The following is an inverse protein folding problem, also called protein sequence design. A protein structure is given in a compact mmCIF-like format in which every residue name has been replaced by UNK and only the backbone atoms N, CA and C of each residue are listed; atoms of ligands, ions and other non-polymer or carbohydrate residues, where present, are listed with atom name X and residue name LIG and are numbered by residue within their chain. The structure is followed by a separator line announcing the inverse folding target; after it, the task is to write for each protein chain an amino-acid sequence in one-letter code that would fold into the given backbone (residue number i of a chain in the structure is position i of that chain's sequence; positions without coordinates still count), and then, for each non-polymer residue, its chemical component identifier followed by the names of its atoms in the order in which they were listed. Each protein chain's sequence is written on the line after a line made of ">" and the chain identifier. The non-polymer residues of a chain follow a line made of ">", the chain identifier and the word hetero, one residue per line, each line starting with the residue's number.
data_IF_724256162505
#
_entry.id   IF_724256162505
#
_cell.length_a   1.000
_cell.length_b   1.000
_cell.length_c   1.000
_cell.angle_alpha   90.00
_cell.angle_beta   90.00
_cell.angle_gamma   90.00
#
_symmetry.space_group_name_H-M   'P 1'
#
loop_
_entity.id
_entity.type
_entity.pdbx_description
1 polymer ?
#
# COMPACT_ATOMS: atom_id res chain seq x y z
N UNK A 1 -9.15 -0.24 -36.66
CA UNK A 1 -8.11 -0.20 -35.23
C UNK A 1 -7.17 0.49 -35.08
N UNK A 2 -7.99 1.82 -34.34
CA UNK A 2 -6.73 3.03 -34.06
C UNK A 2 -5.30 2.69 -33.45
N UNK A 3 -4.82 2.78 -33.94
CA UNK A 3 -3.57 2.79 -33.42
C UNK A 3 -3.09 3.84 -32.53
N UNK A 4 -3.11 3.47 -30.98
CA UNK A 4 -3.21 4.17 -29.92
C UNK A 4 -1.32 4.36 -29.79
N UNK A 5 -0.86 5.65 -29.71
CA UNK A 5 0.39 5.58 -29.04
C UNK A 5 -0.10 6.28 -27.58
N UNK A 6 1.58 5.62 -27.14
CA UNK A 6 1.74 5.80 -25.89
C UNK A 6 2.98 6.83 -25.81
N UNK A 7 3.17 7.96 -25.32
CA UNK A 7 4.37 8.62 -25.32
C UNK A 7 5.17 8.20 -23.79
N UNK A 8 6.60 7.71 -24.33
CA UNK A 8 7.45 8.00 -23.01
C UNK A 8 8.47 8.58 -23.16
N UNK A 9 8.64 9.31 -21.82
CA UNK A 9 9.66 10.58 -21.29
C UNK A 9 11.52 10.13 -20.96
N UNK A 10 12.09 10.42 -21.70
CA UNK A 10 13.51 10.29 -21.13
C UNK A 10 13.92 11.47 -20.50
N UNK A 11 14.00 11.32 -19.25
CA UNK A 11 15.38 12.43 -18.98
C UNK A 11 16.30 12.66 -18.57
N UNK A 12 17.12 13.73 -19.36
CA UNK A 12 18.77 13.68 -19.50
C UNK A 12 19.17 14.86 -18.12
N UNK A 13 20.23 14.24 -17.47
CA UNK A 13 20.30 15.87 -16.48
C UNK A 13 21.06 16.70 -17.22
N UNK A 14 21.81 16.60 -18.61
CA UNK A 14 21.59 17.99 -19.14
C UNK A 14 20.84 18.37 -20.42
N UNK A 15 21.01 19.39 -20.82
CA UNK A 15 20.35 19.48 -22.19
C UNK A 15 21.05 18.85 -23.39
N UNK A 16 19.86 18.38 -24.11
CA UNK A 16 20.24 17.39 -25.11
C UNK A 16 20.66 18.20 -26.65
N UNK A 17 21.76 17.54 -27.08
CA UNK A 17 22.15 18.43 -28.62
C UNK A 17 21.61 17.62 -29.55
N UNK A 18 19.94 18.73 -30.03
CA UNK A 18 19.02 17.97 -30.84
C UNK A 18 20.04 17.88 -32.34
N UNK A 19 21.00 18.25 -32.53
CA UNK A 19 21.76 17.51 -33.94
C UNK A 19 22.26 16.04 -34.01
N UNK A 20 22.06 15.94 -32.08
CA UNK A 20 22.67 13.93 -32.26
C UNK A 20 21.18 13.38 -32.34
N UNK A 21 20.15 13.66 -32.49
CA UNK A 21 18.88 13.11 -32.53
C UNK A 21 18.42 13.27 -34.05
N UNK A 22 18.32 11.36 -34.18
CA UNK A 22 17.75 11.22 -35.73
C UNK A 22 16.96 10.09 -35.19
N UNK A 23 16.47 9.69 -36.62
CA UNK A 23 15.33 8.02 -36.54
C UNK A 23 15.54 7.17 -36.02
N UNK A 24 16.66 6.83 -35.81
CA UNK A 24 17.04 5.50 -35.64
C UNK A 24 18.17 5.69 -34.27
N UNK A 25 18.24 6.77 -33.56
CA UNK A 25 19.20 7.00 -32.34
C UNK A 25 19.01 6.46 -31.25
N UNK A 26 17.83 5.35 -31.20
CA UNK A 26 17.54 4.73 -30.16
C UNK A 26 15.88 3.58 -30.97
N UNK A 27 15.62 2.58 -30.78
CA UNK A 27 14.22 1.75 -30.95
C UNK A 27 13.97 1.25 -29.19
N UNK A 28 12.35 1.23 -29.96
CA UNK A 28 11.57 0.52 -28.50
C UNK A 28 11.43 -1.24 -29.34
N UNK A 29 11.69 -2.29 -28.27
CA UNK A 29 10.75 -3.80 -29.11
C UNK A 29 9.88 -4.25 -28.15
N UNK A 30 9.30 -4.76 -28.70
CA UNK A 30 8.43 -5.43 -27.70
C UNK A 30 8.68 -6.72 -27.19
N UNK A 31 8.28 -7.31 -26.76
CA UNK A 31 8.16 -8.58 -26.04
C UNK A 31 8.77 -9.89 -27.51
N UNK A 32 8.24 -9.48 -28.54
CA UNK A 32 8.61 -10.45 -29.82
C UNK A 32 9.57 -9.54 -31.01
N UNK A 33 10.67 -9.08 -30.24
CA UNK A 33 11.50 -8.52 -31.19
C UNK A 33 11.06 -7.04 -31.91
N UNK A 34 9.36 -6.81 -31.66
CA UNK A 34 9.37 -6.02 -33.30
C UNK A 34 9.74 -4.60 -32.20
N UNK A 35 10.03 -3.83 -33.48
CA UNK A 35 10.20 -2.63 -33.27
C UNK A 35 9.08 -1.71 -33.54
N UNK A 36 8.64 -1.39 -32.18
CA UNK A 36 7.01 -0.42 -32.34
C UNK A 36 7.55 1.18 -31.70
N UNK A 37 8.64 1.73 -31.42
CA UNK A 37 8.72 3.18 -32.12
C UNK A 37 8.54 3.94 -33.19
N UNK A 38 7.37 5.03 -33.17
CA UNK A 38 7.26 5.08 -34.28
C UNK A 38 7.72 6.67 -34.41
N UNK A 39 7.65 7.57 -33.49
CA UNK A 39 8.38 9.23 -33.33
C UNK A 39 9.66 9.53 -32.39
N UNK A 40 10.65 9.72 -32.58
CA UNK A 40 11.47 10.64 -31.09
C UNK A 40 11.45 12.48 -31.43
N UNK A 41 11.22 12.77 -30.18
CA UNK A 41 11.40 14.51 -30.62
C UNK A 41 11.60 14.60 -28.90
N UNK A 42 13.00 16.01 -28.96
CA UNK A 42 13.12 16.59 -28.30
C UNK A 42 11.76 17.55 -27.81
N UNK A 43 10.91 17.30 -26.43
CA UNK A 43 9.85 18.16 -26.13
C UNK A 43 10.49 19.55 -24.94
N UNK A 44 11.34 19.31 -24.41
CA UNK A 44 12.26 20.32 -23.64
C UNK A 44 13.49 19.86 -23.83
N UNK A 45 14.27 21.17 -23.19
CA UNK A 45 15.66 20.96 -23.25
C UNK A 45 16.47 19.57 -22.91
N UNK A 46 15.75 19.21 -21.95
CA UNK A 46 16.73 17.64 -21.44
C UNK A 46 15.76 16.46 -21.20
N UNK A 47 14.54 16.23 -22.13
CA UNK A 47 13.57 15.64 -22.53
C UNK A 47 13.41 14.94 -23.87
N UNK A 48 13.36 14.04 -24.22
CA UNK A 48 13.67 12.86 -25.01
C UNK A 48 12.13 12.40 -25.22
N UNK A 49 11.11 12.86 -25.64
CA UNK A 49 9.97 12.39 -26.01
C UNK A 49 9.80 11.05 -27.08
N UNK A 50 9.63 9.41 -27.03
CA UNK A 50 9.66 8.74 -27.65
C UNK A 50 7.72 7.99 -27.90
N UNK A 51 7.30 8.64 -28.94
CA UNK A 51 6.07 7.74 -29.12
C UNK A 51 6.23 6.45 -29.51
N UNK A 52 5.22 5.57 -29.29
CA UNK A 52 5.58 4.19 -29.19
C UNK A 52 4.04 3.42 -29.66
N UNK A 53 4.14 2.55 -30.48
CA UNK A 53 3.01 2.05 -31.19
C UNK A 53 2.38 1.00 -30.48
N UNK A 54 1.80 1.11 -29.75
CA UNK A 54 1.02 -0.22 -28.44
C UNK A 54 -0.40 -0.54 -28.91
N UNK A 55 -0.51 -1.66 -29.10
CA UNK A 55 -2.00 -2.09 -28.64
C UNK A 55 -2.38 -2.32 -27.44
N UNK A 56 -3.71 -1.82 -26.92
CA UNK A 56 -4.34 -2.03 -25.99
C UNK A 56 -4.51 -3.41 -25.23
N UNK A 57 -4.03 -4.36 -25.98
CA UNK A 57 -4.05 -6.32 -25.49
C UNK A 57 -2.16 -6.28 -25.04
N UNK A 58 -1.51 -5.44 -25.45
CA UNK A 58 -0.45 -5.71 -25.28
C UNK A 58 0.63 -4.81 -24.73
N UNK A 59 -0.27 -3.58 -24.33
CA UNK A 59 0.34 -2.29 -23.12
C UNK A 59 1.19 -2.93 -22.14
N UNK A 60 0.91 -3.85 -21.97
CA UNK A 60 0.93 -4.47 -20.43
C UNK A 60 2.34 -5.17 -20.07
N UNK A 61 3.02 -5.56 -21.33
CA UNK A 61 4.19 -6.37 -21.85
C UNK A 61 5.19 -5.48 -21.39
N UNK A 62 6.52 -6.68 -20.96
CA UNK A 62 7.73 -5.79 -21.31
C UNK A 62 8.48 -5.16 -22.77
N UNK A 63 8.94 -3.87 -22.65
CA UNK A 63 9.33 -3.62 -23.97
C UNK A 63 11.00 -3.46 -23.28
N UNK A 64 11.67 -3.26 -24.76
CA UNK A 64 13.11 -3.14 -24.20
C UNK A 64 13.38 -2.14 -25.45
N UNK A 65 13.98 -0.80 -24.31
CA UNK A 65 14.64 0.50 -24.99
C UNK A 65 16.12 -0.09 -25.63
N UNK A 66 16.58 0.59 -26.36
CA UNK A 66 17.69 -0.32 -27.44
C UNK A 66 18.70 1.25 -27.73
N UNK A 67 18.95 1.68 -27.52
CA UNK A 67 19.92 2.70 -27.97
C UNK A 67 21.09 2.32 -29.33
N UNK A 68 21.22 2.55 -30.09
CA UNK A 68 21.87 2.47 -31.34
C UNK A 68 22.87 3.25 -31.33
N UNK A 69 23.15 4.46 -31.24
CA UNK A 69 24.12 5.63 -30.97
C UNK A 69 24.15 6.43 -29.96
N UNK A 70 25.26 7.04 -29.73
CA UNK A 70 25.37 7.97 -28.55
C UNK A 70 24.49 9.22 -28.60
N UNK A 71 23.97 9.79 -27.32
CA UNK A 71 23.22 10.91 -27.34
C UNK A 71 24.28 12.07 -26.52
N UNK A 72 23.93 13.12 -27.16
CA UNK A 72 24.93 14.34 -26.68
C UNK A 72 24.64 15.60 -26.18
N UNK A 73 24.91 15.36 -25.00
CA UNK A 73 24.62 17.18 -24.61
C UNK A 73 24.94 18.10 -24.99
N UNK A 74 24.26 19.32 -25.33
CA UNK A 74 24.75 20.63 -25.79
C UNK A 74 26.21 21.34 -25.36
N UNK A 75 26.56 20.67 -24.11
CA UNK A 75 28.24 20.81 -24.30
C UNK A 75 29.15 19.85 -24.71
N UNK A 76 29.13 19.02 -25.07
CA UNK A 76 29.12 17.58 -25.96
C UNK A 76 29.55 17.10 -25.36
N UNK A 77 29.15 16.78 -24.12
CA UNK A 77 29.49 15.17 -23.10
C UNK A 77 28.76 14.31 -23.89
N UNK A 78 29.08 13.05 -24.34
CA UNK A 78 27.99 11.47 -24.52
C UNK A 78 27.52 11.75 -23.30
N UNK A 79 26.75 11.26 -23.30
CA UNK A 79 25.76 10.06 -22.32
C UNK A 79 26.48 8.81 -22.18
N UNK A 80 27.34 8.64 -22.01
CA UNK A 80 28.55 7.37 -21.77
C UNK A 80 27.30 6.27 -20.71
N UNK A 81 27.24 5.37 -20.88
CA UNK A 81 26.65 4.12 -20.33
C UNK A 81 24.66 4.26 -20.21
N UNK A 82 24.40 4.43 -21.43
CA UNK A 82 23.26 4.12 -21.95
C UNK A 82 22.70 2.57 -22.26
N UNK A 83 22.94 1.60 -21.10
CA UNK A 83 22.01 -0.02 -21.55
C UNK A 83 20.80 -0.17 -22.01
N UNK A 84 20.86 -1.42 -22.26
CA UNK A 84 19.09 -1.78 -22.76
C UNK A 84 18.48 -1.28 -22.07
N UNK A 85 17.32 -0.19 -21.90
CA UNK A 85 16.48 -0.25 -20.82
C UNK A 85 15.05 -0.96 -20.96
N UNK A 86 14.42 -2.06 -19.70
CA UNK A 86 13.53 -2.86 -19.80
C UNK A 86 12.61 -2.05 -18.95
N UNK A 87 11.23 -1.92 -19.54
CA UNK A 87 10.03 -1.16 -18.95
C UNK A 87 8.68 -1.94 -19.56
N UNK A 88 7.77 -0.75 -18.72
CA UNK A 88 6.90 -1.50 -18.80
C UNK A 88 5.91 -0.10 -19.51
N UNK A 89 4.99 -0.56 -20.81
CA UNK A 89 3.90 1.06 -20.86
C UNK A 89 2.96 1.14 -20.20
N UNK A 90 2.14 0.37 -19.38
CA UNK A 90 0.92 0.71 -18.78
C UNK A 90 1.79 1.41 -17.22
N UNK A 91 0.44 2.15 -16.82
CA UNK A 91 1.26 2.36 -15.10
C UNK A 91 0.96 0.89 -15.06
N UNK A 92 1.93 0.42 -14.29
CA UNK A 92 1.47 -1.00 -13.61
C UNK A 92 0.51 -1.33 -12.79
N UNK A 93 -0.26 -2.17 -12.84
CA UNK A 93 -0.88 -2.88 -11.69
C UNK A 93 -0.16 -3.11 -10.43
N UNK A 94 -0.58 -1.83 -9.47
CA UNK A 94 -0.47 -1.94 -7.98
C UNK A 94 -0.92 -2.74 -7.26
N UNK A 95 -0.26 -4.04 -6.68
CA UNK A 95 -0.91 -4.53 -5.69
C UNK A 95 -0.13 -4.57 -4.73
N UNK A 96 -1.63 -4.09 -3.05
CA UNK A 96 -1.20 -4.17 -1.91
C UNK A 96 -0.66 -2.42 -2.15
N UNK A 97 -1.24 -1.62 -3.12
CA UNK A 97 -1.40 0.09 -2.79
C UNK A 97 -1.45 0.49 -1.18
N UNK A 98 -0.20 1.01 -0.30
CA UNK A 98 -0.17 1.47 0.97
C UNK A 98 -0.32 0.22 2.36
N UNK A 99 0.73 -1.19 1.75
CA UNK A 99 0.82 -2.28 2.78
C UNK A 99 2.65 -1.93 3.18
N UNK A 100 2.76 -2.87 3.61
CA UNK A 100 4.57 -3.01 4.08
C UNK A 100 5.25 -3.61 2.65
N UNK A 101 4.42 -4.26 2.03
CA UNK A 101 4.90 -4.86 0.32
C UNK A 101 4.01 -4.63 -0.35
N UNK A 102 4.81 -4.14 -1.49
CA UNK A 102 3.90 -3.27 -2.62
C UNK A 102 4.42 -3.89 -3.62
N UNK A 103 3.74 -4.02 -4.65
CA UNK A 103 4.40 -4.53 -6.37
C UNK A 103 3.83 -3.57 -7.47
N UNK A 104 4.25 -3.60 -8.31
CA UNK A 104 4.20 -2.80 -9.34
C UNK A 104 4.78 -3.46 -10.33
N UNK A 105 4.48 -3.57 -11.56
CA UNK A 105 4.93 -4.82 -12.71
C UNK A 105 6.08 -5.67 -12.17
N UNK A 106 6.91 -5.91 -12.74
CA UNK A 106 8.75 -6.86 -12.03
C UNK A 106 8.83 -6.38 -10.80
N UNK A 107 8.52 -5.36 -10.21
CA UNK A 107 9.02 -4.79 -9.00
C UNK A 107 8.13 -5.15 -8.01
N UNK A 108 9.00 -5.36 -6.48
CA UNK A 108 8.78 -5.67 -5.43
C UNK A 108 9.22 -4.82 -4.53
N UNK A 109 8.66 -3.70 -4.31
CA UNK A 109 8.53 -2.55 -2.76
C UNK A 109 8.77 -2.78 -1.84
N UNK A 110 9.62 -2.97 -0.89
CA UNK A 110 9.83 -3.60 0.76
C UNK A 110 10.67 -2.64 1.12
N UNK A 111 10.05 -2.96 3.37
CA UNK A 111 10.94 -2.49 4.55
C UNK A 111 11.04 -3.22 5.30
N UNK A 112 12.08 -3.46 5.85
CA UNK A 112 12.59 -3.94 6.66
C UNK A 112 14.32 -3.36 7.72
N UNK A 113 14.29 -4.26 8.92
CA UNK A 113 14.94 -3.75 9.72
C UNK A 113 15.76 -5.32 10.35
N UNK A 114 17.28 -4.84 10.91
CA UNK A 114 17.70 -6.58 11.24
C UNK A 114 17.13 -6.34 12.59
N UNK A 115 17.00 -5.51 13.68
CA UNK A 115 16.98 -5.79 14.60
C UNK A 115 15.21 -5.66 15.01
N UNK A 116 14.73 -6.07 16.10
CA UNK A 116 13.34 -6.23 16.88
C UNK A 116 13.61 -4.45 17.54
N UNK A 117 12.62 -3.78 17.10
CA UNK A 117 11.82 -2.77 17.61
C UNK A 117 10.87 -3.30 18.97
N UNK A 118 12.21 -2.46 19.64
CA UNK A 118 11.35 -2.56 21.24
C UNK A 118 11.71 -0.79 21.91
N UNK A 119 10.40 -0.54 23.00
CA UNK A 119 9.93 0.64 23.29
C UNK A 119 11.95 1.38 23.86
N UNK A 120 12.47 0.18 24.17
CA UNK A 120 13.93 0.29 24.99
C UNK A 120 15.05 0.44 24.00
N UNK A 121 15.37 -0.34 22.89
CA UNK A 121 16.10 -0.25 22.60
C UNK A 121 16.06 0.21 21.08
N UNK A 122 16.81 1.61 20.59
CA UNK A 122 16.15 2.49 19.39
C UNK A 122 17.20 1.56 18.36
N UNK A 123 16.96 1.25 16.66
CA UNK A 123 17.44 1.19 15.85
C UNK A 123 17.37 1.48 14.73
N UNK A 124 17.66 2.61 14.54
CA UNK A 124 17.76 3.80 13.41
C UNK A 124 17.72 3.05 11.99
N UNK A 125 18.44 2.02 11.90
CA UNK A 125 18.85 1.12 10.72
C UNK A 125 17.74 0.60 10.29
N UNK A 126 16.70 1.01 9.25
CA UNK A 126 15.63 0.59 8.79
C UNK A 126 16.49 0.44 7.03
N UNK A 127 15.94 -0.26 6.05
CA UNK A 127 16.51 -0.12 4.43
C UNK A 127 14.61 -0.27 4.16
N UNK A 128 14.91 1.12 2.79
CA UNK A 128 13.84 0.54 1.93
C UNK A 128 14.38 0.00 0.58
N UNK A 129 13.79 -0.85 0.14
CA UNK A 129 14.34 -1.88 -1.47
C UNK A 129 13.72 -2.04 -2.35
N UNK A 130 13.91 -2.33 -3.67
CA UNK A 130 13.09 -2.93 -4.66
C UNK A 130 13.76 -3.84 -4.99
N UNK A 131 13.40 -5.11 -5.16
CA UNK A 131 13.46 -6.21 -5.90
C UNK A 131 12.70 -6.74 -7.09
N UNK A 132 13.47 -7.53 -8.50
CA UNK A 132 12.74 -7.69 -9.12
C UNK A 132 11.90 -8.89 -9.19
N UNK A 133 11.20 -9.63 -9.43
CA UNK A 133 10.50 -11.05 -9.42
C UNK A 133 10.96 -12.34 -8.85
N UNK A 134 12.14 -12.12 -10.12
CA UNK A 134 13.16 -13.41 -10.03
C UNK A 134 14.34 -13.46 -8.93
N UNK A 135 14.40 -12.13 -8.31
CA UNK A 135 15.48 -11.96 -7.32
C UNK A 135 16.64 -11.61 -7.43
N UNK A 136 16.97 -11.21 -9.09
CA UNK A 136 18.56 -11.25 -9.51
C UNK A 136 18.94 -10.19 -9.42
N UNK A 137 17.65 -9.13 -8.80
CA UNK A 137 18.38 -7.48 -8.87
C UNK A 137 17.94 -6.82 -7.72
N UNK A 138 18.22 -6.87 -7.02
CA UNK A 138 17.93 -6.61 -5.17
C UNK A 138 18.89 -5.26 -4.71
N UNK A 139 17.75 -3.84 -4.89
CA UNK A 139 18.55 -2.87 -5.18
C UNK A 139 17.34 -1.82 -3.66
N UNK A 140 19.13 -1.34 -2.81
CA UNK A 140 19.00 -0.59 -1.77
C UNK A 140 17.96 1.14 -2.60
N UNK A 141 17.56 1.39 -2.12
CA UNK A 141 16.61 2.90 -2.51
C UNK A 141 17.31 3.95 -1.41
N UNK A 142 17.32 3.67 0.36
CA UNK A 142 17.48 4.55 1.00
C UNK A 142 17.30 3.64 2.32
N UNK A 143 18.29 4.43 3.52
CA UNK A 143 18.74 3.39 4.66
C UNK A 143 16.67 3.91 6.06
N UNK A 144 15.95 4.12 5.30
CA UNK A 144 14.82 4.67 6.19
C UNK A 144 14.14 3.32 6.35
N UNK A 145 13.30 3.50 7.17
CA UNK A 145 12.12 2.08 8.08
C UNK A 145 11.32 2.76 7.57
N UNK A 146 10.21 2.31 6.24
CA UNK A 146 8.71 2.34 5.99
C UNK A 146 7.83 1.31 7.01
N UNK A 147 7.40 2.35 7.11
CA UNK A 147 5.92 1.55 8.27
C UNK A 147 4.35 0.73 7.35
N UNK A 148 4.71 1.45 6.39
CA UNK A 148 3.94 1.63 4.73
C UNK A 148 4.66 2.18 3.72
N UNK A 149 4.09 1.43 2.10
CA UNK A 149 4.43 1.98 1.22
C UNK A 149 3.61 2.51 0.17
N UNK A 150 3.37 3.59 -0.43
CA UNK A 150 2.31 3.80 -1.54
C UNK A 150 3.01 4.46 -2.96
N UNK A 151 2.86 3.73 -3.78
CA UNK A 151 3.42 4.09 -4.95
C UNK A 151 2.21 4.80 -5.94
N UNK A 152 2.83 6.09 -6.43
CA UNK A 152 1.97 7.20 -7.07
C UNK A 152 3.08 7.67 -8.68
N UNK A 153 2.65 7.23 -9.44
CA UNK A 153 3.51 7.28 -10.21
C UNK A 153 5.20 7.40 -10.00
N UNK A 154 6.12 7.61 -10.62
CA UNK A 154 7.35 7.39 -10.36
C UNK A 154 8.17 7.40 -8.21
N UNK A 155 7.46 7.72 -8.02
CA UNK A 155 7.16 7.90 -6.27
C UNK A 155 6.70 7.21 -5.62
N UNK A 156 7.25 6.46 -4.79
CA UNK A 156 7.39 5.81 -3.07
C UNK A 156 7.10 6.99 -2.38
N UNK A 157 5.89 6.99 -1.27
CA UNK A 157 5.49 8.04 -0.87
C UNK A 157 5.45 6.54 0.69
N UNK A 158 5.94 6.85 1.98
CA UNK A 158 6.03 6.12 3.02
C UNK A 158 6.29 7.38 4.52
N UNK A 159 5.52 6.41 5.14
CA UNK A 159 5.71 6.91 7.08
C UNK A 159 7.48 6.37 6.78
N UNK A 160 8.54 7.31 7.22
CA UNK A 160 9.61 7.02 7.96
C UNK A 160 9.41 6.54 9.43
N UNK A 161 9.83 5.99 9.79
CA UNK A 161 9.37 5.43 11.17
C UNK A 161 11.01 5.66 11.95
N UNK A 162 11.15 6.43 12.55
CA UNK A 162 12.62 6.97 12.84
C UNK A 162 12.57 6.76 14.90
N UNK A 163 11.07 6.30 15.65
CA UNK A 163 11.37 5.84 17.11
C UNK A 163 11.72 6.97 18.01
N UNK A 164 11.17 6.66 19.11
CA UNK A 164 11.98 7.46 19.94
C UNK A 164 10.95 8.80 20.26
N UNK A 165 11.87 10.04 20.35
CA UNK A 165 11.38 11.51 19.91
C UNK A 165 11.60 11.80 18.59
N UNK A 166 12.02 10.78 17.77
CA UNK A 166 11.98 11.03 16.35
C UNK A 166 10.51 11.42 15.51
N UNK A 167 9.87 12.25 14.34
CA UNK A 167 8.66 12.57 14.31
C UNK A 167 8.41 10.91 12.84
N UNK A 168 7.54 10.21 12.97
CA UNK A 168 6.93 9.70 12.08
C UNK A 168 6.72 10.43 10.80
N UNK A 169 7.66 10.76 9.99
CA UNK A 169 6.97 11.39 9.32
C UNK A 169 6.77 11.21 8.03
N UNK A 170 5.61 11.74 6.63
CA UNK A 170 6.02 11.54 5.88
C UNK A 170 6.72 11.88 4.57
N UNK A 171 7.55 10.76 4.26
CA UNK A 171 8.45 11.13 3.10
C UNK A 171 8.42 10.54 1.65
N UNK A 172 8.68 11.30 0.63
CA UNK A 172 8.78 10.47 -0.80
C UNK A 172 10.28 10.22 -1.47
N UNK A 173 10.32 9.46 -2.37
CA UNK A 173 11.38 8.58 -2.97
C UNK A 173 11.06 8.69 -4.23
N UNK A 174 12.33 8.76 -5.51
CA UNK A 174 11.80 8.15 -6.39
C UNK A 174 11.97 6.68 -6.94
N UNK A 175 11.36 6.13 -7.39
CA UNK A 175 11.52 4.50 -7.64
C UNK A 175 13.32 4.41 -8.23
N UNK A 176 14.08 5.12 -8.45
CA UNK A 176 15.35 5.54 -8.83
C UNK A 176 16.11 5.39 -7.48
N UNK A 177 15.86 5.97 -6.44
CA UNK A 177 16.64 6.02 -4.91
C UNK A 177 16.71 7.50 -4.97
N UNK A 178 16.50 8.20 -6.03
CA UNK A 178 16.69 9.58 -5.85
C UNK A 178 15.71 10.68 -5.34
N UNK A 179 16.15 11.84 -5.66
CA UNK A 179 14.77 12.64 -5.01
C UNK A 179 14.58 12.54 -3.58
N UNK A 180 14.54 11.78 -2.71
CA UNK A 180 14.32 11.63 -1.83
C UNK A 180 14.03 12.89 -0.69
N UNK A 181 12.71 13.02 -0.14
CA UNK A 181 12.05 14.41 0.26
C UNK A 181 10.81 14.11 1.37
N UNK A 182 11.54 15.03 2.40
CA UNK A 182 10.67 15.24 3.65
C UNK A 182 9.25 15.89 3.22
N UNK A 183 7.96 15.49 3.48
CA UNK A 183 6.70 16.08 2.78
C UNK A 183 5.70 16.96 4.08
N UNK A 184 5.97 16.22 5.47
CA UNK A 184 5.65 17.04 6.65
C UNK A 184 6.57 16.89 7.83
N UNK A 185 6.58 18.00 8.49
CA UNK A 185 7.10 17.93 9.54
C UNK A 185 6.81 17.61 10.88
N UNK A 186 5.71 16.87 10.88
CA UNK A 186 4.57 16.08 12.39
C UNK A 186 4.72 14.71 11.91
N UNK A 187 4.73 13.85 12.91
CA UNK A 187 4.35 12.34 12.69
C UNK A 187 2.81 12.37 12.30
N UNK A 188 2.37 11.47 11.44
CA UNK A 188 1.22 10.83 10.75
C UNK A 188 1.24 9.59 11.64
N UNK A 189 -0.39 9.34 11.81
CA UNK A 189 -1.37 8.77 12.02
C UNK A 189 -1.74 7.98 10.70
N UNK A 190 -2.78 8.58 10.27
CA UNK A 190 -3.64 8.05 9.06
C UNK A 190 -3.36 9.02 7.94
N UNK A 191 -3.37 7.90 6.82
CA UNK A 191 -3.00 8.82 5.38
C UNK A 191 -4.39 8.11 4.02
N UNK A 192 -4.68 8.65 3.35
CA UNK A 192 -5.47 8.31 2.51
C UNK A 192 -5.10 9.45 1.05
N UNK A 193 -4.95 8.96 0.06
CA UNK A 193 -4.24 9.26 -1.38
C UNK A 193 -5.59 9.70 -2.05
N UNK A 194 -5.71 10.86 -3.01
CA UNK A 194 -7.09 11.56 -3.75
C UNK A 194 -5.83 11.59 -5.08
N UNK A 195 -6.92 12.21 -5.75
CA UNK A 195 -6.20 12.48 -7.65
C UNK A 195 -4.93 13.61 -7.32
N UNK A 196 -5.01 14.68 -6.52
CA UNK A 196 -4.40 15.83 -6.69
C UNK A 196 -3.88 15.77 -5.01
N UNK A 197 -4.09 15.39 -4.28
CA UNK A 197 -3.79 15.35 -2.52
C UNK A 197 -4.01 14.31 -1.99
N UNK A 198 -3.03 14.11 -0.92
CA UNK A 198 -2.99 13.10 0.62
C UNK A 198 -3.73 13.95 1.49
N UNK A 199 -5.08 13.37 2.43
CA UNK A 199 -5.41 13.68 3.25
C UNK A 199 -4.49 12.92 4.57
N UNK A 200 -4.63 13.48 5.63
CA UNK A 200 -3.80 12.89 6.62
C UNK A 200 -4.05 13.26 8.13
N UNK A 201 -3.48 12.26 8.86
CA UNK A 201 -4.23 13.06 10.31
C UNK A 201 -2.47 13.27 10.62
N UNK A 202 -2.86 14.76 11.60
CA UNK A 202 -1.36 14.44 11.89
C UNK A 202 -1.31 14.19 13.86
N UNK A 203 0.00 13.59 14.35
CA UNK A 203 -0.32 12.54 15.78
C UNK A 203 0.80 14.16 16.62
N UNK A 204 0.53 14.48 17.33
CA UNK A 204 1.67 15.30 18.26
C UNK A 204 1.80 15.22 19.42
N UNK A 205 1.10 15.00 20.35
CA UNK A 205 1.17 13.97 21.49
C UNK A 205 -0.37 14.07 22.65
N UNK A 206 -1.08 12.70 23.01
CA UNK A 206 -1.91 12.56 23.91
C UNK A 206 -2.99 14.27 24.56
N UNK A 207 -2.16 14.70 25.12
CA UNK A 207 -2.25 16.42 25.67
C UNK A 207 -2.58 17.15 25.04
N UNK A 208 -2.24 17.10 23.41
CA UNK A 208 -1.88 18.00 22.34
C UNK A 208 -3.91 18.48 21.96
N UNK A 209 -4.15 19.60 22.69
CA UNK A 209 -5.70 20.04 21.54
C UNK A 209 -5.55 20.13 20.06
N UNK A 210 -4.78 20.20 19.15
CA UNK A 210 -4.37 19.79 18.14
C UNK A 210 -3.80 18.77 17.38
N UNK A 211 -3.63 17.38 18.23
CA UNK A 211 -3.81 16.12 18.01
C UNK A 211 -4.48 15.28 17.29
N UNK A 212 -4.60 14.49 15.96
CA UNK A 212 -5.09 14.51 15.13
C UNK A 212 -5.69 14.79 14.41
N UNK A 213 -5.27 16.22 14.15
CA UNK A 213 -6.41 17.01 12.91
C UNK A 213 -5.96 16.78 11.55
N UNK A 214 -6.87 16.78 10.62
CA UNK A 214 -6.78 16.47 9.65
C UNK A 214 -6.74 17.61 8.61
N UNK A 215 -5.41 16.98 7.85
CA UNK A 215 -4.91 18.32 6.39
C UNK A 215 -5.24 17.71 5.31
N UNK A 216 -5.14 18.53 4.50
CA UNK A 216 -4.48 17.91 3.00
C UNK A 216 -3.38 18.58 2.54
N UNK A 217 -2.63 17.84 1.51
CA UNK A 217 -1.50 18.18 1.21
C UNK A 217 -1.32 18.24 -0.32
N UNK A 218 -0.48 18.52 -1.50
CA UNK A 218 -0.49 18.00 -2.55
C UNK A 218 0.63 17.14 -2.83
N UNK A 219 0.44 15.92 -3.12
CA UNK A 219 1.64 15.14 -3.69
C UNK A 219 3.12 15.38 -3.82
N UNK A 220 3.26 16.63 -4.13
CA UNK A 220 4.74 17.41 -4.11
C UNK A 220 5.00 18.08 -2.59
N UNK A 221 4.19 18.05 -1.58
CA UNK A 221 4.67 18.37 -0.13
C UNK A 221 4.38 20.23 -0.11
N UNK A 222 3.75 20.86 -1.54
CA UNK A 222 3.30 21.81 -1.17
C UNK A 222 1.64 21.92 -0.27
N UNK A 223 1.52 23.20 -0.18
CA UNK A 223 -0.33 23.76 -0.01
C UNK A 223 -0.53 22.68 1.33
N UNK A 224 0.15 22.45 1.88
CA UNK A 224 -0.64 22.10 3.46
C UNK A 224 -1.32 22.81 3.77
N UNK A 225 -3.11 22.49 3.93
CA UNK A 225 -4.00 23.18 4.57
C UNK A 225 -4.96 22.25 5.44
N UNK A 226 -5.18 22.51 5.96
CA UNK A 226 -6.42 21.96 7.19
C UNK A 226 -7.46 22.08 6.50
N UNK A 227 -8.18 20.86 7.00
CA UNK A 227 -9.53 20.24 6.23
C UNK A 227 -10.96 20.77 7.47
N UNK A 228 -10.36 22.22 7.45
CA UNK A 228 -11.64 22.45 8.69
C UNK A 228 -10.93 22.34 10.07
N UNK A 229 -11.58 22.05 11.21
CA UNK A 229 -11.19 22.14 12.40
C UNK A 229 -11.43 20.64 13.08
N UNK A 230 -11.76 20.23 12.25
CA UNK A 230 -11.74 18.32 12.24
C UNK A 230 -10.40 17.25 13.11
N UNK A 231 -10.53 16.70 13.72
CA UNK A 231 -9.87 15.95 14.48
C UNK A 231 -10.10 14.11 14.30
N UNK A 232 -9.62 13.33 13.33
CA UNK A 232 -9.99 12.10 13.45
C UNK A 232 -8.43 11.22 12.97
N UNK A 233 -8.87 10.07 12.80
CA UNK A 233 -8.52 8.73 11.94
C UNK A 233 -8.88 8.14 11.48
N UNK A 234 -8.17 6.93 10.91
CA UNK A 234 -8.79 5.59 9.95
C UNK A 234 -9.55 6.65 8.63
N UNK A 235 -9.21 7.16 7.59
CA UNK A 235 -9.32 8.13 6.88
C UNK A 235 -9.87 6.89 5.66
N UNK A 236 -10.86 7.07 5.11
CA UNK A 236 -11.42 6.42 4.18
C UNK A 236 -11.72 7.81 3.26
N UNK A 237 -11.92 7.88 1.75
CA UNK A 237 -11.95 8.62 1.12
C UNK A 237 -12.67 7.93 0.06
N UNK A 238 -14.26 8.11 -0.13
CA UNK A 238 -15.86 7.68 -1.47
C UNK A 238 -16.27 8.85 -2.15
N UNK A 239 -16.13 8.85 -3.49
CA UNK A 239 -16.51 10.12 -4.06
C UNK A 239 -15.89 11.35 -3.85
N UNK A 240 -16.70 12.22 -2.92
CA UNK A 240 -16.20 14.01 -2.89
C UNK A 240 -16.10 13.52 -1.19
N UNK A 241 -16.54 12.43 -0.14
CA UNK A 241 -16.39 12.82 0.68
C UNK A 241 -15.08 11.72 1.44
N UNK A 242 -14.20 12.47 2.80
CA UNK A 242 -13.66 11.99 3.14
C UNK A 242 -14.55 11.47 4.65
N UNK A 243 -14.65 10.17 5.26
CA UNK A 243 -15.25 9.62 6.47
C UNK A 243 -13.95 9.45 7.02
N UNK A 244 -13.89 9.43 8.17
CA UNK A 244 -12.91 9.23 9.77
C UNK A 244 -13.68 9.19 11.06
N UNK A 245 -13.20 8.63 11.60
CA UNK A 245 -13.34 8.26 13.02
C UNK A 245 -12.82 9.30 13.61
N UNK A 246 -14.22 10.36 14.45
CA UNK A 246 -13.78 11.20 14.86
C UNK A 246 -13.09 11.09 16.56
N UNK A 247 -11.97 11.50 16.98
CA UNK A 247 -11.73 11.39 18.34
C UNK A 247 -12.30 11.90 19.11
N UNK A 248 -12.98 13.29 19.18
CA UNK A 248 -13.49 14.36 20.17
C UNK A 248 -14.81 13.48 20.47
N UNK A 249 -15.31 12.59 19.84
CA UNK A 249 -16.88 11.57 19.64
C UNK A 249 -16.92 9.99 19.38
N UNK A 250 -15.94 10.11 20.45
CA UNK A 250 -15.89 8.53 21.15
C UNK A 250 -15.39 7.50 19.93
N UNK A 251 -14.58 8.13 19.02
CA UNK A 251 -14.33 7.44 17.45
C UNK A 251 -15.74 7.25 16.82
N UNK A 252 -17.03 7.62 16.90
CA UNK A 252 -17.82 7.73 15.61
C UNK A 252 -17.27 7.72 14.32
N UNK A 253 -18.16 7.28 13.39
CA UNK A 253 -17.61 7.67 12.37
C UNK A 253 -18.67 8.94 12.33
N UNK A 254 -18.04 9.76 11.26
CA UNK A 254 -18.21 10.72 10.63
C UNK A 254 -17.56 11.26 9.16
N UNK A 255 -18.34 11.62 8.17
CA UNK A 255 -17.58 12.31 7.21
C UNK A 255 -17.63 14.12 6.57
N UNK A 256 -16.85 14.55 5.84
CA UNK A 256 -16.61 16.14 5.56
C UNK A 256 -16.49 15.49 4.12
N UNK A 257 -16.72 16.71 3.52
CA UNK A 257 -16.35 17.11 2.03
C UNK A 257 -15.43 17.59 1.86
N UNK A 258 -14.08 16.78 1.19
CA UNK A 258 -13.09 17.16 0.56
C UNK A 258 -12.44 18.32 0.49
N UNK A 259 -12.99 19.27 0.47
CA UNK A 259 -12.75 20.62 0.41
C UNK A 259 -13.08 21.38 2.22
N UNK A 260 -13.47 20.62 2.75
CA UNK A 260 -13.70 20.88 4.11
C UNK A 260 -14.92 21.51 4.68
N UNK A 261 -16.18 21.54 3.65
CA UNK A 261 -17.47 21.88 3.96
C UNK A 261 -18.29 20.33 4.77
N UNK A 262 -19.86 20.89 4.75
CA UNK A 262 -20.70 19.83 4.53
C UNK A 262 -20.15 18.51 5.60
N UNK A 263 -19.97 18.82 6.74
CA UNK A 263 -20.05 17.57 7.96
C UNK A 263 -20.63 17.17 8.43
N UNK A 264 -20.85 16.09 8.51
CA UNK A 264 -21.90 15.26 9.04
C UNK A 264 -21.88 14.15 10.09
N UNK A 265 -22.38 13.62 11.18
CA UNK A 265 -22.24 12.31 11.66
C UNK A 265 -22.72 11.05 11.28
N UNK A 266 -22.34 10.33 11.16
CA UNK A 266 -22.82 9.22 10.77
C UNK A 266 -23.67 7.84 11.37
N UNK A 267 -22.68 8.11 13.12
CA UNK A 267 -23.19 6.98 13.76
C UNK A 267 -23.21 7.34 14.90
N UNK A 268 -23.38 7.05 16.21
CA UNK A 268 -23.16 7.38 17.86
C UNK A 268 -22.48 6.34 18.54
N UNK A 269 -21.74 5.24 17.63
CA UNK A 269 -21.27 4.52 18.50
C UNK A 269 -19.15 4.67 18.03
N UNK A 270 -18.19 4.24 19.24
CA UNK A 270 -17.14 3.73 18.59
C UNK A 270 -17.12 2.80 17.74
N UNK A 271 -16.17 3.04 16.43
CA UNK A 271 -16.01 2.30 14.97
C UNK A 271 -14.66 1.81 15.21
N UNK A 272 -13.82 1.83 15.99
CA UNK A 272 -12.08 1.94 15.89
C UNK A 272 -11.71 0.45 15.27
N UNK A 273 -12.10 -1.12 15.81
CA UNK A 273 -11.87 -1.84 15.48
C UNK A 273 -11.60 -1.97 13.90
N UNK A 274 -12.73 -2.10 13.49
CA UNK A 274 -12.98 -1.82 11.59
C UNK A 274 -14.15 -1.24 11.37
N UNK A 275 -13.85 -0.44 10.53
CA UNK A 275 -14.38 0.33 9.17
C UNK A 275 -14.25 0.28 7.85
N UNK A 276 -14.94 0.22 7.37
CA UNK A 276 -14.45 -0.53 5.67
C UNK A 276 -15.93 0.10 4.57
N UNK A 277 -15.60 0.81 3.44
CA UNK A 277 -16.65 0.84 2.66
C UNK A 277 -16.97 0.76 1.42
N UNK A 278 -18.09 -0.13 1.21
CA UNK A 278 -18.78 -0.91 -0.09
C UNK A 278 -19.92 -1.20 -0.40
N UNK A 279 -20.27 -0.68 -1.86
CA UNK A 279 -21.50 -0.86 -2.38
C UNK A 279 -22.39 -0.26 -1.66
N UNK A 280 -21.71 1.58 -1.46
CA UNK A 280 -23.04 2.04 -0.97
C UNK A 280 -23.14 2.14 0.72
N UNK A 281 -22.25 1.22 1.40
CA UNK A 281 -22.60 0.93 2.60
C UNK A 281 -20.97 1.27 3.48
N UNK A 282 -21.02 1.66 5.08
CA UNK A 282 -20.04 2.10 5.79
C UNK A 282 -20.66 0.33 6.54
N UNK A 283 -19.58 -0.28 6.69
CA UNK A 283 -19.04 -1.48 7.17
C UNK A 283 -18.33 -1.65 8.53
N UNK A 284 -18.62 -1.84 9.88
CA UNK A 284 -18.24 -1.73 11.15
C UNK A 284 -18.37 -2.01 12.20
N UNK A 285 -17.09 -2.90 13.53
CA UNK A 285 -17.97 -3.28 14.37
C UNK A 285 -17.89 -2.04 15.35
N UNK A 286 -19.22 -2.13 16.08
CA UNK A 286 -19.86 -1.53 17.25
C UNK A 286 -19.55 -1.87 18.83
N UNK A 287 -18.29 -1.03 18.85
CA UNK A 287 -17.59 -1.17 20.52
C UNK A 287 -18.32 -1.37 21.33
N UNK A 288 -19.58 -0.31 21.43
CA UNK A 288 -20.45 -0.18 22.18
C UNK A 288 -21.50 -1.19 22.52
N UNK A 289 -21.94 -2.03 21.75
CA UNK A 289 -23.13 -3.42 21.21
C UNK A 289 -22.17 -4.37 21.37
N UNK A 290 -20.95 -4.83 21.93
CA UNK A 290 -20.73 -5.85 22.54
C UNK A 290 -20.06 -6.23 21.00
N UNK A 291 -19.30 -5.71 20.35
CA UNK A 291 -18.34 -5.74 19.67
C UNK A 291 -19.28 -6.21 18.33
N UNK A 292 -20.57 -6.35 17.96
CA UNK A 292 -20.79 -7.06 16.73
C UNK A 292 -20.34 -6.31 15.49
N UNK A 293 -21.35 -6.63 14.63
CA UNK A 293 -21.16 -6.29 13.10
C UNK A 293 -22.40 -5.56 13.04
N UNK A 294 -21.82 -4.46 12.34
CA UNK A 294 -22.88 -3.68 12.19
C UNK A 294 -22.60 -2.78 10.16
N UNK A 295 -23.90 -2.33 9.47
CA UNK A 295 -23.38 -1.28 8.54
C UNK A 295 -24.38 -0.30 8.59
N UNK A 296 -23.98 0.41 8.04
CA UNK A 296 -25.08 1.65 7.37
C UNK A 296 -24.57 2.91 6.39
N UNK A 297 -25.67 3.34 5.64
CA UNK A 297 -25.60 4.16 4.21
C UNK A 297 -24.66 5.09 4.53
N UNK A 298 -24.17 5.25 3.57
CA UNK A 298 -23.02 6.35 3.28
C UNK A 298 -23.80 7.61 3.82
N UNK A 299 -24.92 8.19 4.09
CA UNK A 299 -25.63 9.33 4.64
C UNK A 299 -25.99 8.88 6.14
N UNK A 300 -26.00 7.72 6.79
CA UNK A 300 -25.97 7.36 8.28
C UNK A 300 -27.95 7.36 8.42
N UNK A 301 -28.44 7.10 7.21
CA UNK A 301 -30.08 7.40 7.25
C UNK A 301 -30.56 6.26 7.72
N UNK A 302 -30.22 4.91 7.77
CA UNK A 302 -30.46 4.08 7.36
C UNK A 302 -29.41 2.84 8.40
N UNK A 303 -29.39 2.24 9.26
CA UNK A 303 -28.48 1.35 10.15
C UNK A 303 -29.37 -0.57 10.37
N UNK A 304 -28.45 -1.02 10.06
CA UNK A 304 -28.93 -2.48 10.62
C UNK A 304 -27.63 -3.22 11.36
N UNK A 305 -27.99 -4.20 12.18
CA UNK A 305 -26.89 -5.27 13.01
C UNK A 305 -27.06 -5.97 11.74
N UNK A 306 -25.52 -6.72 11.47
CA UNK A 306 -25.29 -8.12 10.56
C UNK A 306 -25.16 -9.67 11.73
N UNK A 307 -24.59 -9.25 12.57
CA UNK A 307 -24.42 -10.60 13.51
C UNK A 307 -25.03 -10.31 14.95
N UNK A 308 -24.60 -11.16 15.63
CA UNK A 308 -24.39 -11.13 17.30
C UNK A 308 -23.04 -11.52 18.22
N UNK A 309 -22.22 -11.42 17.29
CA UNK A 309 -20.84 -12.13 17.19
C UNK A 309 -19.91 -10.83 18.58
N UNK A 310 -19.04 -11.25 19.30
CA UNK A 310 -18.04 -10.19 19.62
C UNK A 310 -17.27 -10.65 18.65
N UNK A 311 -17.01 -9.91 18.13
CA UNK A 311 -16.02 -9.70 16.34
C UNK A 311 -14.70 -9.19 16.62
N UNK A 312 -13.66 -9.38 16.23
CA UNK A 312 -12.55 -8.74 16.54
C UNK A 312 -11.38 -9.46 15.08
N UNK A 313 -9.95 -8.73 14.82
CA UNK A 313 -9.49 -8.66 13.57
C UNK A 313 -10.72 -9.10 12.35
N UNK A 314 -11.65 -8.04 11.59
CA UNK A 314 -12.14 -8.38 10.10
C UNK A 314 -11.50 -7.99 9.30
N UNK A 315 -11.73 -8.47 7.83
CA UNK A 315 -11.43 -8.51 6.20
C UNK A 315 -12.18 -8.83 5.73
N UNK A 316 -12.75 -7.53 4.78
CA UNK A 316 -13.51 -7.84 3.50
C UNK A 316 -13.32 -8.40 2.83
N UNK A 317 -13.76 -9.12 1.61
CA UNK A 317 -13.59 -9.35 0.74
C UNK A 317 -14.94 -9.99 -0.63
N UNK A 318 -15.12 -9.85 -1.39
CA UNK A 318 -16.30 -10.30 -2.61
C UNK A 318 -17.36 -10.40 -2.27
N UNK A 319 -18.38 -10.02 -0.99
CA UNK A 319 -19.12 -9.80 -0.39
C UNK A 319 -19.42 -10.67 0.50
N UNK A 320 -18.25 -10.74 1.11
CA UNK A 320 -18.33 -11.35 2.50
C UNK A 320 -17.64 -10.36 3.58
N UNK A 321 -17.27 -10.83 4.73
CA UNK A 321 -16.61 -10.71 5.85
C UNK A 321 -16.07 -11.72 6.44
N UNK A 322 -15.06 -11.57 6.55
CA UNK A 322 -14.24 -12.51 7.27
C UNK A 322 -13.80 -12.15 8.94
N UNK A 323 -14.29 -12.71 10.13
CA UNK A 323 -13.85 -12.11 11.13
C UNK A 323 -13.61 -13.11 12.32
N UNK A 324 -12.67 -12.56 13.43
CA UNK A 324 -12.38 -13.58 14.44
C UNK A 324 -13.70 -13.44 15.53
N UNK A 325 -14.65 -14.40 15.59
CA UNK A 325 -15.22 -13.94 16.70
C UNK A 325 -14.53 -14.44 18.36
N UNK A 326 -14.86 -13.64 19.13
CA UNK A 326 -13.76 -13.89 20.22
C UNK A 326 -15.10 -14.95 21.17
N UNK A 327 -14.23 -16.03 21.92
CA UNK A 327 -15.01 -16.88 22.57
C UNK A 327 -14.41 -16.65 24.25
N UNK A 328 -13.22 -16.38 24.31
CA UNK A 328 -12.43 -16.21 25.58
C UNK A 328 -11.07 -15.24 25.91
N UNK A 329 -10.63 -14.83 26.76
CA UNK A 329 -9.86 -14.24 26.75
C UNK A 329 -8.30 -14.50 25.21
N UNK A 330 -8.39 -15.65 25.11
CA UNK A 330 -6.93 -16.34 24.48
C UNK A 330 -7.37 -16.65 23.07
N UNK A 331 -8.89 -17.15 23.05
CA UNK A 331 -9.58 -18.14 22.06
C UNK A 331 -10.53 -17.21 20.93
N UNK A 332 -9.94 -17.14 19.83
CA UNK A 332 -10.79 -16.83 18.79
C UNK A 332 -11.85 -18.03 17.77
N UNK A 333 -12.42 -17.56 17.29
CA UNK A 333 -12.83 -18.99 15.73
C UNK A 333 -13.07 -18.05 14.97
N UNK A 334 -12.90 -18.38 13.85
CA UNK A 334 -12.94 -18.07 12.22
C UNK A 334 -14.73 -18.44 11.58
N UNK A 335 -14.89 -16.68 11.63
CA UNK A 335 -16.92 -16.70 10.58
C UNK A 335 -16.17 -16.29 9.30
N UNK A 336 -17.13 -16.76 8.40
CA UNK A 336 -17.55 -15.85 7.38
C UNK A 336 -19.17 -15.24 7.62
N UNK A 337 -19.48 -14.69 6.83
CA UNK A 337 -20.75 -13.81 7.14
C UNK A 337 -20.62 -12.68 5.49
N UNK A 338 -21.91 -13.05 5.21
CA UNK A 338 -22.15 -12.22 3.79
C UNK A 338 -22.16 -10.20 4.40
N UNK A 339 -21.74 -9.65 3.17
CA UNK A 339 -21.94 -8.14 3.63
C UNK A 339 -23.76 -7.63 3.74
N UNK A 340 -24.52 -8.86 3.65
CA UNK A 340 -26.17 -8.30 4.02
C UNK A 340 -26.64 -9.30 4.91
N UNK A 341 -25.07 -9.39 5.99
CA UNK A 341 -25.64 -10.11 7.38
C UNK A 341 -26.13 -11.87 7.18
N UNK A 342 -26.36 -11.97 5.95
CA UNK A 342 -27.07 -13.81 5.89
C UNK A 342 -25.73 -14.63 5.77
N UNK A 343 -26.04 -16.04 5.57
CA UNK A 343 -25.00 -17.38 5.44
C UNK A 343 -24.07 -17.12 6.60
N UNK A 344 -24.07 -16.80 7.96
CA UNK A 344 -23.21 -16.37 9.08
C UNK A 344 -22.61 -18.03 9.17
N UNK A 345 -21.42 -18.36 8.73
CA UNK A 345 -20.61 -19.50 9.23
C UNK A 345 -19.54 -19.90 9.84
N UNK A 346 -19.20 -20.63 10.96
CA UNK A 346 -17.90 -20.82 11.41
C UNK A 346 -17.14 -21.59 10.46
N UNK A 347 -15.49 -21.10 10.14
CA UNK A 347 -14.83 -21.96 9.32
C UNK A 347 -14.11 -22.58 9.74
N UNK A 348 -13.10 -22.29 11.00
CA UNK A 348 -12.67 -23.52 11.94
C UNK A 348 -12.44 -22.35 13.59
N UNK A 349 -11.95 -23.42 14.28
CA UNK A 349 -11.49 -23.37 15.71
C UNK A 349 -10.46 -22.38 15.36
N UNK A 350 -9.33 -22.31 14.86
CA UNK A 350 -7.73 -22.06 15.03
C UNK A 350 -7.99 -20.74 14.99
N UNK A 351 -6.76 -20.16 16.20
CA UNK A 351 -7.22 -18.44 16.25
C UNK A 351 -6.60 -17.55 15.37
N UNK A 352 -7.48 -16.72 15.11
CA UNK A 352 -6.85 -15.72 14.21
C UNK A 352 -7.18 -14.41 14.63
N UNK A 353 -6.90 -13.86 15.59
CA UNK A 353 -7.20 -12.79 16.56
C UNK A 353 -5.56 -12.22 16.11
N UNK A 354 -4.45 -12.24 15.23
CA UNK A 354 -3.86 -11.54 15.41
C UNK A 354 -3.30 -11.03 13.60
N UNK A 355 -3.56 -11.62 12.62
CA UNK A 355 -3.86 -10.86 11.27
C UNK A 355 -4.47 -11.91 10.60
N UNK A 356 -4.91 -11.23 9.13
CA UNK A 356 -5.37 -12.11 8.11
C UNK A 356 -4.96 -11.34 6.88
N UNK A 357 -4.99 -12.18 6.10
CA UNK A 357 -4.65 -11.62 4.52
C UNK A 357 -5.55 -12.98 3.08
N UNK A 358 -6.06 -12.18 2.49
CA UNK A 358 -6.85 -12.53 1.39
C UNK A 358 -6.26 -13.31 -0.08
N UNK A 359 -6.14 -14.03 -0.26
CA UNK A 359 -6.04 -14.24 -2.13
C UNK A 359 -8.05 -14.70 -2.61
N UNK A 360 -7.85 -15.29 -3.94
CA UNK A 360 -8.82 -15.31 -4.42
C UNK A 360 -9.72 -16.47 -4.18
N UNK A 361 -9.04 -17.27 -3.77
CA UNK A 361 -9.91 -18.55 -2.91
C UNK A 361 -9.68 -18.75 -1.67
N UNK A 362 -8.18 -18.45 -0.83
CA UNK A 362 -7.73 -18.54 0.63
C UNK A 362 -7.78 -17.53 1.50
N UNK A 363 -7.91 -17.95 2.74
CA UNK A 363 -7.78 -16.88 4.03
C UNK A 363 -6.48 -17.55 4.62
N UNK A 364 -5.54 -16.53 4.84
CA UNK A 364 -4.20 -16.79 6.21
C UNK A 364 -4.43 -16.29 6.62
N UNK A 365 -4.22 -17.05 8.12
CA UNK A 365 -4.58 -15.94 9.15
C UNK A 365 -3.70 -16.52 10.03
N UNK A 366 -3.12 -15.54 11.55
CA UNK A 366 -2.49 -16.06 12.52
C UNK A 366 -3.48 -15.52 13.95
N UNK A 367 -3.17 -16.42 14.60
CA UNK A 367 -3.49 -15.91 16.16
C UNK A 367 -2.53 -15.70 17.11
N UNK A 368 -2.84 -14.60 18.72
CA UNK A 368 -2.19 -14.35 19.76
C UNK A 368 -1.36 -15.87 20.80
N UNK A 369 -2.24 -16.65 20.31
CA UNK A 369 -2.64 -17.74 21.47
C UNK A 369 -1.61 -18.87 20.92
N UNK A 370 -1.07 -19.29 19.70
CA UNK A 370 -0.09 -19.80 19.26
C UNK A 370 0.80 -19.47 17.78
N UNK A 371 1.87 -19.88 17.69
CA UNK A 371 2.71 -19.57 16.61
C UNK A 371 2.23 -19.83 15.39
N UNK A 372 2.14 -19.72 14.28
CA UNK A 372 1.81 -20.02 13.04
C UNK A 372 1.20 -18.96 12.27
N UNK A 373 1.28 -19.23 10.53
CA UNK A 373 0.21 -19.07 9.64
C UNK A 373 -0.46 -20.22 9.38
N UNK A 374 -1.75 -20.20 9.31
CA UNK A 374 -2.58 -21.19 8.67
C UNK A 374 -3.36 -20.42 7.41
N UNK A 375 -4.00 -21.57 6.91
CA UNK A 375 -4.67 -21.23 5.81
C UNK A 375 -6.05 -22.47 5.68
N UNK A 376 -7.19 -21.25 5.09
CA UNK A 376 -8.46 -22.47 4.65
C UNK A 376 -8.90 -21.51 3.75
N UNK A 377 -9.52 -22.44 3.17
CA UNK A 377 -10.38 -22.10 1.30
C UNK A 377 -11.23 -20.57 2.26
N UNK A 378 -11.60 -19.89 1.39
CA UNK A 378 -12.89 -18.95 1.88
C UNK A 378 -14.34 -19.35 2.38
N UNK A 379 -14.76 -20.76 1.47
CA UNK A 379 -15.68 -21.70 1.78
C UNK A 379 -15.69 -22.70 3.29
N UNK A 380 -14.15 -22.64 3.49
CA UNK A 380 -14.31 -23.54 4.73
C UNK A 380 -13.24 -25.09 4.32
N UNK A 381 -13.54 -25.86 5.65
CA UNK A 381 -12.79 -27.25 4.87
C UNK A 381 -12.33 -27.60 6.07
N UNK A 382 -10.34 -28.36 5.21
CA UNK A 382 -9.71 -28.45 6.45
C UNK A 382 -8.25 -27.33 6.43
N UNK A 383 -8.21 -27.15 7.87
CA UNK A 383 -7.36 -25.59 8.02
C UNK A 383 -5.66 -26.35 7.89
N UNK A 384 -5.19 -26.01 7.04
CA UNK A 384 -3.79 -26.42 6.91
C UNK A 384 -2.28 -25.48 7.36
N UNK A 385 -1.10 -26.15 8.08
CA UNK A 385 -0.17 -25.24 8.75
C UNK A 385 0.98 -24.86 7.69
N UNK A 386 0.54 -23.57 7.67
CA UNK A 386 2.28 -23.29 6.51
C UNK A 386 3.24 -22.95 6.83
N UNK A 387 3.29 -22.42 8.25
CA UNK A 387 4.74 -22.44 9.36
C UNK A 387 3.75 -22.53 10.30
N UNK A 388 5.01 -22.91 11.11
CA UNK A 388 4.60 -22.54 13.30
C UNK A 388 5.21 -21.52 13.74
N UNK A 389 6.40 -20.09 12.54
CA UNK A 389 7.02 -19.48 12.89
C UNK A 389 6.21 -18.26 13.48
N UNK A 390 6.57 -17.80 14.25
CA UNK A 390 6.05 -16.54 15.36
C UNK A 390 5.90 -15.40 14.08
N UNK A 391 4.35 -15.45 13.44
CA UNK A 391 4.47 -14.12 12.48
C UNK A 391 3.36 -13.28 12.43
N UNK A 392 4.08 -11.85 12.38
CA UNK A 392 3.32 -10.65 12.20
C UNK A 392 3.54 -10.23 11.01
N UNK A 393 1.97 -9.76 11.07
CA UNK A 393 2.17 -9.11 9.47
C UNK A 393 1.99 -10.23 8.69
N UNK A 394 0.51 -10.29 7.52
CA UNK A 394 0.41 -10.65 6.64
C UNK A 394 0.24 -10.05 5.63
N UNK A 395 1.24 -9.84 4.55
CA UNK A 395 0.79 -9.06 2.86
C UNK A 395 1.21 -10.22 2.07
N UNK A 396 -0.16 -10.12 0.85
CA UNK A 396 0.07 -11.39 -0.19
C UNK A 396 0.51 -10.72 -1.21
N UNK A 397 1.71 -10.79 -2.14
CA UNK A 397 2.09 -10.12 -3.49
C UNK A 397 2.03 -10.98 -4.13
N UNK A 398 1.52 -11.44 -5.35
CA UNK A 398 1.51 -12.67 -6.39
C UNK A 398 1.27 -13.78 -5.83
N UNK A 399 2.23 -14.58 -5.96
CA UNK A 399 2.27 -15.94 -5.13
C UNK A 399 2.89 -16.23 -4.12
N UNK A 400 3.33 -14.87 -3.02
CA UNK A 400 3.97 -15.19 -1.55
C UNK A 400 3.31 -14.59 -0.99
N UNK A 401 3.40 -15.30 0.26
CA UNK A 401 2.90 -14.30 1.76
C UNK A 401 4.34 -13.78 2.20
N UNK A 402 4.19 -12.35 2.58
CA UNK A 402 5.20 -12.03 3.20
C UNK A 402 4.49 -11.67 4.44
N UNK A 403 5.47 -11.79 5.81
CA UNK A 403 5.08 -11.68 7.04
C UNK A 403 6.81 -11.59 7.93
N UNK A 404 6.70 -10.68 8.96
CA UNK A 404 7.79 -10.88 9.91
C UNK A 404 8.00 -11.68 10.83
N UNK A 405 8.82 -12.65 10.59
CA UNK A 405 9.40 -13.15 11.81
C UNK A 405 9.86 -12.72 12.97
N UNK A 406 9.15 -13.26 14.12
CA UNK A 406 9.27 -12.69 15.46
C UNK A 406 10.33 -13.43 16.24
N UNK A 407 11.85 -12.93 16.20
CA UNK A 407 12.22 -13.93 17.62
C UNK A 407 12.68 -13.01 18.92
N UNK A 408 12.06 -13.80 19.63
CA UNK A 408 12.19 -13.08 21.06
C UNK A 408 13.38 -13.38 21.77
N UNK A 409 13.39 -14.05 21.33
CA UNK A 409 15.58 -14.78 22.40
C UNK A 409 16.38 -14.08 21.62
N UNK A 410 16.74 -13.79 19.97
CA UNK A 410 17.28 -12.87 19.30
C UNK A 410 17.00 -11.42 19.60
N UNK A 411 16.36 -11.22 19.70
CA UNK A 411 15.24 -9.44 19.77
C UNK A 411 15.31 -8.88 17.88
N UNK A 412 14.66 -10.09 17.31
CA UNK A 412 15.20 -9.93 15.96
C UNK A 412 13.78 -9.97 14.86
N UNK A 413 13.58 -9.15 14.29
CA UNK A 413 12.41 -9.25 13.43
C UNK A 413 12.50 -8.71 11.75
N UNK A 414 12.55 -9.87 11.20
CA UNK A 414 12.71 -10.04 10.18
C UNK A 414 12.00 -10.82 8.86
N UNK A 415 12.20 -9.50 7.85
CA UNK A 415 10.80 -9.63 6.88
C UNK A 415 11.49 -11.21 6.24
N UNK A 416 10.12 -12.26 6.50
CA UNK A 416 10.17 -13.45 5.17
C UNK A 416 9.33 -13.43 4.27
N UNK A 417 8.94 -14.39 3.49
CA UNK A 417 8.51 -14.36 2.80
C UNK A 417 8.43 -16.44 2.09
N UNK A 418 6.51 -16.63 2.06
CA UNK A 418 6.46 -17.96 1.69
C UNK A 418 5.59 -17.99 0.60
N UNK A 419 6.00 -18.80 -0.15
CA UNK A 419 5.39 -19.06 -2.26
C UNK A 419 4.38 -20.28 -1.26
N UNK A 420 2.91 -19.97 -2.29
CA UNK A 420 1.88 -20.12 -1.99
C UNK A 420 1.62 -21.58 -2.94
N UNK A 421 2.64 -21.52 -3.71
CA UNK A 421 3.01 -22.89 -4.51
C UNK A 421 3.65 -24.64 -3.95
N UNK A 422 4.84 -24.04 -3.65
CA UNK A 422 5.91 -25.13 -2.74
C UNK A 422 6.15 -24.80 -1.68
N UNK A 423 5.52 -24.03 -1.14
CA UNK A 423 5.65 -23.67 1.02
C UNK A 423 7.08 -23.13 0.61
N UNK A 424 7.90 -23.00 -0.24
CA UNK A 424 9.67 -22.62 0.06
C UNK A 424 9.54 -21.50 0.84
N UNK A 425 10.20 -21.36 1.89
CA UNK A 425 10.72 -20.24 2.71
C UNK A 425 12.15 -19.34 2.49
N UNK A 426 11.52 -18.76 2.56
CA UNK A 426 13.30 -17.27 2.21
C UNK A 426 13.07 -16.22 2.92
N UNK A 427 14.19 -15.85 3.85
CA UNK A 427 14.00 -14.78 4.41
C UNK A 427 14.17 -13.52 3.30
N UNK A 428 14.06 -12.45 3.34
CA UNK A 428 14.06 -11.50 2.46
C UNK A 428 15.27 -10.32 2.37
N UNK A 429 15.30 -10.17 4.30
CA UNK A 429 15.89 -9.02 4.67
C UNK A 429 15.91 -9.31 6.11
#
# INVERSE_FOLDING_TARGET
>A
MEDKFIDLNLKFNEEIDKKSIHSNILVVKDTRGNIVTSHIKVEQENILNIKIKADEEYINNEYTLEFKDCIYSKNGNAFKELDNIKFCLNKGKIENNGTRVVKEDNWIYYSGNEKIYTYMDYNPHGEIRKINLDGSLNIKLCDDFASNIWINGQWLYYINYRGGNEENCLYRIKKDGSSRERLTDTTIDSLVFSDNYIFYSEYISSSSKDNYKIYRIKKDGSSKIALSNVRGINLIIQGPFLYYLNIEDNYSIYRIRVDGLDMKKINNYSSRNFMRIKDGWIYYINEELGNNLYRTTLDGNYEEKLNNDSCVNAIMDNGSIYYGKDIDSNKTHLYKINIDGLERKKLCEEDCSRSMAITRDNIYFSGNDKEGIYKIRKEGGEVYTITKENALGLDIVENWIYYYKLNLQGLSMKLHRISLYDNKKQEVL
#
